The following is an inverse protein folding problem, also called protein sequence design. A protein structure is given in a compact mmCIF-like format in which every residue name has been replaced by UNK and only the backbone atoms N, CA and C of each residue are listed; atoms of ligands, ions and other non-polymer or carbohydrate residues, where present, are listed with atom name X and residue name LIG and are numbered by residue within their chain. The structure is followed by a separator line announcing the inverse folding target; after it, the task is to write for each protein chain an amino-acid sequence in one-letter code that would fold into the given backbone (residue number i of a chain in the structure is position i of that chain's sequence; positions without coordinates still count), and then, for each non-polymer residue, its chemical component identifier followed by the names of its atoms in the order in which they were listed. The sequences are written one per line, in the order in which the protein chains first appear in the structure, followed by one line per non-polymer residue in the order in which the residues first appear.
data_IF_796765037088
#
_entry.id   IF_796765037088
#
_cell.length_a   1.000
_cell.length_b   1.000
_cell.length_c   1.000
_cell.angle_alpha   90.00
_cell.angle_beta   90.00
_cell.angle_gamma   90.00
#
_symmetry.space_group_name_H-M   'P 1'
#
loop_
_entity.id
_entity.type
_entity.pdbx_description
1 polymer ?
#
# COMPACT_ATOMS: atom_id res chain seq x y z
N UNK A 1 2.40 -17.35 11.06
CA UNK A 1 2.35 -18.08 11.90
C UNK A 1 1.22 -18.70 12.45
N UNK A 2 0.99 -19.60 12.95
CA UNK A 2 -0.09 -20.34 13.75
C UNK A 2 -0.11 -20.44 15.05
N UNK A 3 -1.05 -19.95 15.77
CA UNK A 3 -1.46 -20.16 17.09
C UNK A 3 -2.27 -20.86 16.82
N UNK A 4 -2.41 -21.96 18.47
CA UNK A 4 -3.09 -23.10 18.51
C UNK A 4 -3.24 -22.81 20.12
N UNK A 5 -4.57 -22.24 20.78
CA UNK A 5 -4.97 -22.17 21.77
C UNK A 5 -5.91 -22.65 22.46
N UNK A 6 -4.98 -23.71 22.74
CA UNK A 6 -6.08 -25.15 23.19
C UNK A 6 -7.00 -24.91 24.65
N UNK A 7 -6.48 -23.61 25.16
CA UNK A 7 -7.55 -23.43 26.19
C UNK A 7 -8.65 -23.10 26.04
N UNK A 8 -8.98 -22.49 25.05
CA UNK A 8 -10.03 -21.73 24.09
C UNK A 8 -10.33 -22.33 23.39
N UNK A 9 -10.33 -23.75 22.83
CA UNK A 9 -10.73 -24.84 21.80
C UNK A 9 -10.87 -23.85 20.41
N UNK A 10 -9.90 -22.65 20.17
CA UNK A 10 -9.58 -22.15 18.58
C UNK A 10 -8.23 -21.98 18.03
N UNK A 11 -8.15 -22.22 16.95
CA UNK A 11 -7.26 -21.87 16.35
C UNK A 11 -7.14 -20.67 15.35
N UNK A 12 -6.19 -19.91 15.68
CA UNK A 12 -5.76 -18.54 14.99
C UNK A 12 -4.54 -18.65 14.26
N UNK A 13 -4.90 -18.34 12.93
CA UNK A 13 -3.93 -18.50 11.77
C UNK A 13 -3.57 -16.37 11.95
N UNK A 14 -2.29 -16.52 12.28
CA UNK A 14 -1.65 -15.12 11.72
C UNK A 14 -0.98 -15.10 10.95
N UNK A 15 -1.39 -14.51 9.54
CA UNK A 15 -0.72 -14.21 8.21
C UNK A 15 -0.01 -13.10 8.86
N UNK A 16 1.34 -12.93 8.33
CA UNK A 16 2.63 -11.91 8.95
C UNK A 16 2.06 -10.95 8.09
N UNK A 17 2.49 -9.42 8.37
CA UNK A 17 2.49 -8.58 7.41
C UNK A 17 3.62 -8.56 5.94
N UNK A 18 3.11 -8.76 4.56
CA UNK A 18 3.67 -8.43 3.85
C UNK A 18 4.03 -7.34 3.77
N UNK A 19 5.61 -7.05 3.67
CA UNK A 19 6.77 -6.00 3.19
C UNK A 19 7.02 -5.62 1.70
N UNK A 20 6.59 -4.37 1.31
CA UNK A 20 7.13 -4.91 -0.35
C UNK A 20 8.02 -3.28 -0.60
N UNK A 21 9.02 -3.38 -0.97
CA UNK A 21 9.35 -2.02 -1.40
C UNK A 21 9.03 -2.18 -2.86
N UNK A 22 8.89 -0.35 -3.38
CA UNK A 22 8.49 -0.27 -4.58
C UNK A 22 8.90 1.37 -5.17
N UNK A 23 8.51 1.58 -6.62
CA UNK A 23 9.19 2.62 -6.96
C UNK A 23 8.13 3.48 -7.01
N UNK A 24 7.89 4.77 -6.95
CA UNK A 24 7.22 5.63 -7.27
C UNK A 24 7.42 6.81 -7.82
N UNK A 25 6.43 7.25 -9.24
CA UNK A 25 6.98 8.02 -9.98
C UNK A 25 5.51 8.52 -10.23
N UNK A 26 6.09 10.02 -10.37
CA UNK A 26 5.34 11.19 -9.84
C UNK A 26 4.35 12.23 -11.18
N UNK A 27 4.04 11.97 -12.19
CA UNK A 27 4.10 12.48 -13.46
C UNK A 27 3.40 13.44 -13.87
N UNK A 28 2.06 13.74 -12.85
CA UNK A 28 1.31 14.86 -12.48
C UNK A 28 1.65 16.16 -11.60
N UNK A 29 1.43 17.02 -11.75
CA UNK A 29 1.73 18.21 -10.39
C UNK A 29 -0.10 17.98 -10.03
N UNK A 30 -0.55 18.60 -8.77
CA UNK A 30 -2.10 19.01 -8.21
C UNK A 30 -2.27 17.93 -7.21
N UNK A 31 -1.10 16.77 -7.13
CA UNK A 31 -1.48 15.56 -6.05
C UNK A 31 -0.52 15.46 -4.87
N UNK A 32 -0.77 15.49 -3.99
CA UNK A 32 0.00 15.23 -2.88
C UNK A 32 -0.19 13.81 -2.69
N UNK A 33 1.33 13.64 -1.77
CA UNK A 33 1.62 12.06 -1.36
C UNK A 33 0.58 11.78 -0.21
N UNK A 34 0.34 12.59 0.56
CA UNK A 34 -0.16 12.40 2.06
C UNK A 34 -1.69 13.18 1.83
N UNK A 35 -2.31 12.27 2.90
CA UNK A 35 -3.98 12.43 2.57
C UNK A 35 -4.03 14.00 2.75
N UNK A 36 -4.96 14.38 1.97
CA UNK A 36 -5.77 16.08 2.86
C UNK A 36 -7.07 15.93 3.01
N UNK A 37 -7.80 16.48 3.59
CA UNK A 37 -9.32 16.78 3.39
C UNK A 37 -9.80 17.39 1.92
N UNK A 38 -10.03 17.05 1.19
CA UNK A 38 -11.09 17.45 -0.06
C UNK A 38 -10.36 16.87 -0.78
N UNK A 39 -8.64 16.51 -0.70
CA UNK A 39 -7.73 16.73 -1.95
C UNK A 39 -7.27 14.64 -2.78
N UNK A 40 -7.26 14.50 -3.78
CA UNK A 40 -6.53 13.20 -4.11
C UNK A 40 -5.39 13.71 -3.66
N UNK A 41 -5.01 12.04 -3.26
CA UNK A 41 -3.71 11.94 -2.78
C UNK A 41 -2.81 10.52 -3.10
N UNK A 42 -1.59 10.31 -3.08
CA UNK A 42 -1.38 8.90 -3.42
C UNK A 42 -1.53 7.97 -2.06
N UNK A 43 -1.61 8.46 -1.07
CA UNK A 43 -2.02 6.84 0.05
C UNK A 43 -3.58 6.75 -0.66
N UNK A 44 -4.49 7.81 -0.66
CA UNK A 44 -5.60 7.48 -0.97
C UNK A 44 -5.71 6.60 -2.77
N UNK A 45 -5.10 6.51 -3.30
CA UNK A 45 -4.73 5.93 -4.37
C UNK A 45 -4.57 4.64 -4.63
N UNK A 46 -3.48 4.31 -3.33
CA UNK A 46 -3.01 2.88 -3.29
C UNK A 46 -3.79 2.33 -2.22
N UNK A 47 -4.55 3.13 -1.01
CA UNK A 47 -5.42 2.56 -0.73
C UNK A 47 -6.53 1.50 -1.05
N UNK A 48 -7.05 2.65 -2.14
CA UNK A 48 -8.65 2.03 -2.99
C UNK A 48 -7.71 1.04 -3.98
N UNK A 49 -6.72 1.62 -4.72
CA UNK A 49 -6.36 0.16 -5.79
C UNK A 49 -5.81 -1.29 -4.85
N UNK A 50 -4.64 -1.14 -3.79
CA UNK A 50 -4.58 -2.27 -3.14
C UNK A 50 -5.80 -2.55 -2.23
N UNK A 51 -7.01 -2.11 -1.72
CA UNK A 51 -7.93 -2.43 -1.10
C UNK A 51 -8.25 -4.59 -0.96
N UNK A 52 -7.58 -4.62 -2.20
CA UNK A 52 -8.11 -6.28 -2.37
C UNK A 52 -6.90 -7.29 -2.61
N UNK A 53 -5.67 -6.52 -1.78
CA UNK A 53 -4.18 -7.45 -1.46
C UNK A 53 -4.03 -7.73 0.24
N UNK A 54 -4.83 -6.96 0.83
CA UNK A 54 -5.28 -7.32 2.78
C UNK A 54 -5.78 -6.07 3.05
N UNK A 55 -5.84 -6.21 4.30
CA UNK A 55 -6.43 -5.29 5.07
C UNK A 55 -5.30 -4.46 5.55
N UNK A 56 -6.19 -3.36 6.12
CA UNK A 56 -4.83 -1.93 6.34
C UNK A 56 -3.49 -1.66 5.37
N UNK A 57 -3.89 -1.83 4.01
CA UNK A 57 -2.68 -1.85 3.27
C UNK A 57 -2.03 -0.38 3.68
N UNK A 58 -0.80 -0.05 4.11
CA UNK A 58 -0.56 1.10 3.88
C UNK A 58 1.24 1.25 3.17
N UNK A 59 1.50 2.79 3.04
CA UNK A 59 2.48 3.27 1.83
C UNK A 59 3.12 4.45 2.96
N UNK A 60 4.58 3.65 2.92
CA UNK A 60 5.74 4.99 3.47
C UNK A 60 6.59 5.47 2.78
N UNK A 61 6.32 6.98 2.50
CA UNK A 61 6.78 7.36 1.09
C UNK A 61 7.91 8.57 2.12
N UNK A 62 9.42 8.29 1.38
CA UNK A 62 10.51 8.90 2.63
C UNK A 62 10.23 10.27 2.52
N UNK A 63 9.64 11.02 1.32
CA UNK A 63 9.71 12.41 0.21
C UNK A 63 9.21 13.47 1.44
N UNK A 64 9.23 14.53 1.17
CA UNK A 64 8.45 15.62 1.97
C UNK A 64 6.94 15.46 1.25
N UNK A 65 5.76 16.24 1.69
CA UNK A 65 4.93 16.08 1.04
C UNK A 65 4.69 17.39 -0.14
N UNK A 66 4.33 17.30 -1.24
CA UNK A 66 4.49 18.15 -2.37
C UNK A 66 3.32 17.99 -3.08
N UNK A 67 2.45 18.91 -3.61
CA UNK A 67 1.53 19.05 -4.80
C UNK A 67 1.95 19.88 -6.17
N UNK A 68 3.11 20.37 -5.32
CA UNK A 68 3.75 21.77 -6.59
C UNK A 68 4.66 20.58 -7.76
N UNK A 69 5.55 19.71 -7.05
CA UNK A 69 6.84 19.37 -8.58
C UNK A 69 5.95 17.97 -9.14
N UNK A 70 6.59 17.13 -9.70
CA UNK A 70 7.07 16.06 -10.28
C UNK A 70 7.85 14.90 -9.21
N UNK A 71 8.06 14.11 -10.03
CA UNK A 71 9.21 12.95 -9.85
C UNK A 71 9.12 12.79 -10.97
N UNK A 72 9.93 12.24 -11.28
CA UNK A 72 10.48 11.85 -12.88
C UNK A 72 11.33 10.83 -12.44
N UNK A 73 12.03 10.48 -13.88
CA UNK A 73 13.44 9.61 -13.88
C UNK A 73 13.35 8.02 -12.55
N UNK A 74 14.08 8.21 -12.07
CA UNK A 74 13.91 7.05 -11.22
C UNK A 74 13.06 6.96 -9.80
N UNK A 75 12.66 8.19 -9.86
CA UNK A 75 11.44 8.09 -8.69
C UNK A 75 12.24 8.25 -7.39
N UNK A 76 10.98 7.76 -6.85
CA UNK A 76 11.79 7.44 -5.09
C UNK A 76 10.93 6.23 -4.76
N UNK A 77 12.35 5.21 -3.74
CA UNK A 77 11.81 4.17 -3.30
C UNK A 77 10.63 4.50 -2.15
N UNK A 78 9.27 3.76 -1.98
CA UNK A 78 8.40 3.55 -1.16
C UNK A 78 8.37 2.10 -0.31
N UNK A 79 8.07 1.93 0.92
CA UNK A 79 7.45 1.02 1.33
C UNK A 79 6.21 0.44 1.23
N UNK A 80 5.28 -0.21 0.65
CA UNK A 80 4.11 -0.69 1.18
C UNK A 80 3.90 -1.48 2.14
N UNK A 81 3.22 -1.67 3.31
CA UNK A 81 2.63 -3.04 3.85
C UNK A 81 1.86 -3.50 3.56
N UNK A 82 1.41 -4.45 3.59
CA UNK A 82 -0.25 -4.93 3.45
C UNK A 82 -0.06 -5.90 4.53
N UNK A 83 -1.47 -5.40 5.45
CA UNK A 83 -1.75 -6.47 6.72
C UNK A 83 -3.04 -6.74 6.23
N UNK A 84 -2.83 -8.66 7.33
CA UNK A 84 -3.62 -9.76 6.97
C UNK A 84 -3.27 -10.17 5.33
N UNK A 85 -2.62 -10.00 4.40
CA UNK A 85 -2.94 -10.10 2.98
C UNK A 85 -3.80 -11.26 2.57
N UNK A 86 -4.46 -10.77 1.66
CA UNK A 86 -5.20 -11.67 1.19
C UNK A 86 -4.03 -12.68 0.45
N UNK A 87 -4.22 -13.87 -0.17
CA UNK A 87 -3.30 -14.51 -1.17
C UNK A 87 -3.99 -14.52 -2.59
N UNK A 88 -3.52 -14.23 -2.98
CA UNK A 88 -4.06 -14.51 -4.40
C UNK A 88 -2.87 -14.23 -5.55
N UNK A 89 -3.07 -14.68 -6.96
CA UNK A 89 -2.10 -14.41 -8.00
C UNK A 89 -3.20 -13.38 -8.94
N UNK A 90 -2.27 -11.93 -9.05
CA UNK A 90 -3.11 -10.93 -9.52
C UNK A 90 -1.70 -10.50 -10.53
N UNK A 91 -1.98 -10.67 -12.01
CA UNK A 91 -1.49 -9.86 -12.75
C UNK A 91 -1.79 -7.97 -12.45
N UNK A 92 -0.41 -7.60 -12.75
CA UNK A 92 0.14 -5.93 -12.38
C UNK A 92 -1.16 -5.60 -13.87
N UNK A 93 -0.99 -6.09 -15.04
CA UNK A 93 -1.88 -5.79 -16.30
C UNK A 93 -2.99 -5.45 -16.19
N UNK A 94 -3.65 -6.07 -15.37
CA UNK A 94 -5.62 -5.98 -14.65
C UNK A 94 -5.44 -4.81 -13.87
N UNK A 95 -4.34 -3.50 -13.63
CA UNK A 95 -4.28 -2.67 -12.43
C UNK A 95 -4.06 -1.17 -13.48
N UNK A 96 -3.46 -1.38 -15.06
CA UNK A 96 -3.48 -0.55 -15.56
C UNK A 96 -4.58 -0.48 -16.56
N UNK A 97 -5.77 -0.68 -16.26
CA UNK A 97 -7.07 -0.44 -17.19
C UNK A 97 -8.08 0.74 -16.65
#
# INVERSE_FOLDING_TARGET
MLILDISRGSIEAVIPSLIVSSRVVKLVRGVSFKKRPGKRSLEDIVERAAEDLGEGVRISIPVRDTSRYRILDDGFYSILEIRSPKPGRRSLEAISR
#
